data_IF_951284589495
#
_entry.id   IF_951284589495
#
_cell.length_a   1.000
_cell.length_b   1.000
_cell.length_c   1.000
_cell.angle_alpha   90.00
_cell.angle_beta   90.00
_cell.angle_gamma   90.00
#
_symmetry.space_group_name_H-M   'P 1'
#
loop_
_entity.id
_entity.type
_entity.pdbx_description
1 polymer ?
#
# COMPACT_ATOMS: atom_id res chain seq x y z
N UNK A 1 -24.60 -44.92 0.27
CA UNK A 1 -23.25 -45.14 0.58
C UNK A 1 -22.40 -43.63 0.49
N UNK A 2 -22.03 -43.23 1.34
CA UNK A 2 -21.55 -42.02 1.44
C UNK A 2 -20.45 -42.46 1.11
N UNK A 3 -19.25 -41.33 -0.32
CA UNK A 3 -17.85 -41.38 -0.20
C UNK A 3 -17.26 -40.78 0.63
N UNK A 4 -16.68 -41.27 1.47
CA UNK A 4 -15.67 -40.98 2.90
C UNK A 4 -14.51 -40.00 2.01
N UNK A 5 -14.21 -38.82 2.62
CA UNK A 5 -13.41 -37.66 2.02
C UNK A 5 -12.38 -38.14 1.80
N UNK A 6 -11.71 -38.93 2.42
CA UNK A 6 -10.37 -39.39 2.01
C UNK A 6 -10.24 -40.17 1.42
N UNK A 7 -11.17 -41.47 1.13
CA UNK A 7 -11.30 -42.08 -0.99
C UNK A 7 -11.28 -41.80 -1.65
N UNK A 8 -11.97 -40.26 -1.72
CA UNK A 8 -11.90 -39.19 -2.71
C UNK A 8 -10.87 -38.60 -2.57
N UNK A 9 -10.16 -38.36 -1.83
CA UNK A 9 -8.60 -37.56 -1.98
C UNK A 9 -7.59 -38.56 -2.14
N UNK A 10 -7.48 -39.69 -2.25
CA UNK A 10 -6.76 -40.54 -2.11
C UNK A 10 -6.56 -41.41 -3.51
N UNK A 11 -7.95 -41.34 -4.46
CA UNK A 11 -8.59 -41.37 -5.52
C UNK A 11 -7.93 -40.48 -6.53
N UNK A 12 -8.20 -39.14 -5.96
CA UNK A 12 -7.84 -37.82 -6.96
C UNK A 12 -6.25 -37.42 -6.93
N UNK A 13 -5.55 -38.17 -5.52
CA UNK A 13 -3.87 -37.90 -5.62
C UNK A 13 -2.97 -39.35 -6.70
N UNK A 14 -4.10 -40.06 -7.01
CA UNK A 14 -3.84 -41.20 -8.24
C UNK A 14 -4.11 -41.18 -9.38
N UNK A 15 -4.90 -40.48 -9.87
CA UNK A 15 -5.11 -39.59 -10.98
C UNK A 15 -4.66 -38.25 -11.61
N UNK A 16 -4.14 -37.48 -10.29
CA UNK A 16 -3.20 -36.11 -10.78
C UNK A 16 -1.76 -36.79 -10.91
N UNK A 17 -0.96 -36.65 -11.84
CA UNK A 17 0.60 -36.84 -11.96
C UNK A 17 1.13 -36.11 -11.29
N UNK A 18 2.12 -36.50 -10.40
CA UNK A 18 2.89 -35.63 -9.77
C UNK A 18 3.69 -34.25 -10.21
N UNK A 19 3.17 -33.13 -9.85
CA UNK A 19 3.48 -31.83 -10.81
C UNK A 19 5.24 -32.36 -10.68
N UNK A 20 5.78 -32.38 -12.08
CA UNK A 20 7.24 -32.48 -12.50
C UNK A 20 7.63 -30.86 -11.75
N UNK A 21 9.19 -31.14 -10.66
CA UNK A 21 9.50 -29.79 -10.31
C UNK A 21 9.69 -28.97 -11.09
N UNK A 22 9.87 -29.19 -12.19
CA UNK A 22 10.00 -28.21 -13.67
C UNK A 22 8.76 -27.14 -14.07
N UNK A 23 7.68 -27.87 -14.10
CA UNK A 23 6.50 -26.94 -13.83
C UNK A 23 6.52 -26.14 -12.38
N UNK A 24 6.46 -26.98 -11.73
CA UNK A 24 6.64 -26.00 -10.03
C UNK A 24 7.28 -24.81 -10.69
N UNK A 25 8.55 -24.74 -10.79
CA UNK A 25 9.24 -23.85 -11.09
C UNK A 25 9.00 -22.95 -12.20
N UNK A 26 8.32 -23.11 -13.39
CA UNK A 26 8.12 -22.26 -14.35
C UNK A 26 7.00 -21.18 -13.55
N UNK A 27 6.15 -22.05 -12.75
CA UNK A 27 4.81 -21.59 -12.24
C UNK A 27 5.10 -20.30 -11.31
N UNK A 28 6.26 -20.72 -10.39
CA UNK A 28 6.53 -19.75 -9.38
C UNK A 28 7.59 -18.89 -10.14
N UNK A 29 8.62 -19.06 -11.23
CA UNK A 29 8.78 -17.35 -12.32
C UNK A 29 7.63 -16.81 -12.91
N UNK A 30 6.46 -17.72 -13.08
CA UNK A 30 5.43 -16.66 -13.87
C UNK A 30 4.90 -15.69 -12.86
N UNK A 31 4.59 -16.42 -11.45
CA UNK A 31 4.13 -15.35 -10.25
C UNK A 31 4.61 -14.50 -9.78
N UNK A 32 6.57 -14.67 -9.98
CA UNK A 32 7.09 -13.38 -9.53
C UNK A 32 7.06 -12.60 -11.15
N UNK A 33 7.32 -13.42 -11.91
CA UNK A 33 7.02 -12.02 -12.94
C UNK A 33 5.62 -10.89 -13.13
N UNK A 34 4.38 -12.03 -12.89
CA UNK A 34 3.58 -10.91 -12.78
C UNK A 34 3.62 -10.24 -11.36
N UNK A 35 4.13 -10.37 -10.16
CA UNK A 35 4.06 -9.79 -9.41
C UNK A 35 5.32 -8.27 -9.98
N UNK A 36 6.63 -8.38 -10.68
CA UNK A 36 7.14 -7.51 -11.10
C UNK A 36 6.16 -6.46 -11.95
N UNK A 37 5.52 -7.14 -12.82
CA UNK A 37 4.76 -6.13 -13.89
C UNK A 37 3.78 -5.26 -13.03
N UNK A 38 3.16 -6.00 -11.52
CA UNK A 38 2.30 -5.42 -11.04
C UNK A 38 3.04 -4.29 -10.09
N UNK A 39 3.84 -4.46 -9.58
CA UNK A 39 4.86 -3.75 -8.89
C UNK A 39 5.52 -2.04 -9.60
N UNK A 40 5.39 -2.33 -10.84
CA UNK A 40 6.07 -1.54 -11.75
C UNK A 40 5.06 -0.80 -12.24
N UNK A 41 3.80 -1.67 -12.87
CA UNK A 41 2.77 -0.46 -13.20
C UNK A 41 2.17 0.11 -11.69
N UNK A 42 2.38 -0.21 -10.47
CA UNK A 42 1.59 0.44 -9.50
C UNK A 42 3.00 1.69 -9.13
N UNK A 43 3.93 1.71 -9.46
CA UNK A 43 4.74 2.97 -8.98
C UNK A 43 6.00 2.19 -8.16
N UNK A 44 5.56 1.33 -7.97
CA UNK A 44 6.61 0.50 -6.77
C UNK A 44 7.83 -0.10 -7.38
N UNK A 45 9.17 0.73 -7.30
CA UNK A 45 10.06 -0.04 -7.82
C UNK A 45 10.72 -1.68 -6.91
N UNK A 46 10.64 -2.39 -7.74
CA UNK A 46 11.13 -4.35 -7.43
C UNK A 46 11.89 -4.08 -6.31
N UNK A 47 12.20 -4.98 -5.85
CA UNK A 47 13.34 -4.47 -4.49
C UNK A 47 14.82 -5.45 -5.47
N UNK A 48 14.98 -5.80 -6.54
CA UNK A 48 15.76 -6.57 -7.41
C UNK A 48 15.65 -5.80 -8.91
N UNK A 49 16.73 -6.11 -9.55
CA UNK A 49 16.38 -5.81 -11.01
C UNK A 49 16.37 -6.99 -11.87
N UNK A 50 15.41 -6.47 -12.96
CA UNK A 50 15.02 -7.56 -13.35
C UNK A 50 15.95 -9.01 -14.26
N UNK A 51 17.26 -8.51 -14.58
CA UNK A 51 18.19 -9.73 -15.17
C UNK A 51 18.49 -10.50 -13.86
N UNK A 52 17.34 -10.67 -12.67
CA UNK A 52 17.84 -11.52 -11.55
C UNK A 52 16.98 -12.44 -11.52
N UNK A 53 17.56 -13.99 -12.17
CA UNK A 53 16.38 -15.04 -12.56
C UNK A 53 15.77 -15.53 -10.65
N UNK A 54 14.57 -16.08 -11.15
CA UNK A 54 14.09 -16.52 -10.30
C UNK A 54 14.23 -18.37 -10.71
N UNK A 55 14.01 -19.37 -9.65
CA UNK A 55 14.92 -18.79 -7.99
C UNK A 55 15.82 -18.47 -8.05
N UNK A 56 16.41 -18.17 -6.45
CA UNK A 56 17.96 -17.50 -6.70
C UNK A 56 18.30 -18.52 -6.44
N UNK A 57 19.48 -18.64 -7.33
CA UNK A 57 20.53 -19.60 -7.09
C UNK A 57 21.87 -19.01 -6.51
N UNK A 58 22.15 -17.90 -7.08
CA UNK A 58 23.22 -17.04 -6.14
C UNK A 58 23.49 -14.90 -6.34
N UNK A 59 22.55 -15.18 -4.78
CA UNK A 59 22.08 -13.75 -4.52
C UNK A 59 22.91 -13.00 -4.72
N UNK A 60 23.18 -12.26 -4.89
CA UNK A 60 24.25 -11.06 -4.68
C UNK A 60 24.09 -10.09 -3.79
N UNK A 61 25.47 -10.09 -2.73
CA UNK A 61 25.33 -9.39 -1.60
C UNK A 61 24.78 -8.03 -1.20
N UNK A 62 24.20 -7.41 -2.13
CA UNK A 62 23.84 -6.03 -2.26
C UNK A 62 22.23 -6.28 -2.17
N UNK A 63 21.55 -7.54 -2.76
CA UNK A 63 20.54 -7.39 -2.36
C UNK A 63 19.72 -8.46 -1.75
N UNK A 64 20.51 -9.47 -0.85
CA UNK A 64 20.67 -10.54 0.39
C UNK A 64 19.84 -10.08 0.78
N UNK A 65 20.26 -8.75 2.42
CA UNK A 65 19.27 -8.53 3.23
C UNK A 65 17.74 -8.17 2.84
N UNK A 66 17.20 -7.59 1.44
CA UNK A 66 16.34 -7.42 1.21
C UNK A 66 15.41 -8.26 0.34
N UNK A 67 15.90 -9.04 0.19
CA UNK A 67 15.15 -10.65 -0.12
C UNK A 67 14.82 -11.57 0.47
N UNK A 68 16.11 -11.62 2.05
CA UNK A 68 16.31 -12.82 3.28
C UNK A 68 14.45 -11.70 4.12
N UNK A 69 14.48 -10.36 3.91
CA UNK A 69 13.40 -9.87 4.70
C UNK A 69 11.90 -9.94 4.02
N UNK A 70 11.97 -10.70 2.79
CA UNK A 70 10.94 -10.59 2.26
C UNK A 70 10.33 -11.81 2.56
N UNK A 71 11.36 -12.96 2.41
CA UNK A 71 11.04 -14.04 2.57
C UNK A 71 10.66 -14.81 3.97
N UNK A 72 10.97 -14.15 4.64
CA UNK A 72 10.60 -14.00 6.40
C UNK A 72 9.28 -13.08 6.56
N UNK A 73 8.90 -12.17 6.57
CA UNK A 73 8.11 -11.74 6.80
C UNK A 73 6.96 -11.99 6.44
N UNK A 74 6.35 -12.59 5.40
CA UNK A 74 5.14 -12.75 5.11
C UNK A 74 4.61 -14.54 5.37
N UNK A 75 5.60 -15.18 5.33
CA UNK A 75 5.32 -16.68 5.34
C UNK A 75 4.87 -17.19 3.42
N UNK A 76 5.21 -16.60 2.95
CA UNK A 76 5.15 -16.54 0.93
C UNK A 76 6.44 -17.24 0.98
N UNK A 77 6.46 -18.23 1.13
CA UNK A 77 7.99 -19.41 1.08
C UNK A 77 8.76 -18.84 0.54
N UNK A 78 8.30 -18.39 -1.01
CA UNK A 78 9.65 -18.28 -1.86
C UNK A 78 9.31 -17.22 -3.18
N UNK A 79 8.00 -16.02 -2.92
CA UNK A 79 8.07 -15.29 -4.10
C UNK A 79 8.43 -13.64 -3.00
N UNK A 80 9.81 -13.57 -3.54
CA UNK A 80 9.90 -12.16 -2.60
C UNK A 80 8.85 -11.08 -3.01
N UNK A 81 8.71 -11.03 -4.67
CA UNK A 81 8.23 -9.26 -5.06
C UNK A 81 6.34 -9.82 -5.09
N UNK A 82 6.02 -10.94 -4.51
CA UNK A 82 4.80 -11.19 -4.22
C UNK A 82 4.68 -10.43 -3.16
N UNK A 83 5.53 -11.04 -2.32
CA UNK A 83 5.30 -10.37 -0.72
C UNK A 83 5.47 -8.60 -0.97
N UNK A 84 6.16 -8.54 -1.69
CA UNK A 84 6.78 -6.95 -1.56
C UNK A 84 5.35 -6.68 -2.32
N UNK A 85 4.66 -6.77 -3.46
CA UNK A 85 3.33 -6.40 -3.76
C UNK A 85 1.95 -6.80 -2.93
N UNK A 86 1.97 -7.73 -2.18
CA UNK A 86 1.17 -7.08 -0.91
C UNK A 86 1.31 -6.21 0.31
N UNK A 87 2.53 -5.99 0.32
CA UNK A 87 2.83 -5.17 1.26
C UNK A 87 2.93 -3.47 0.38
N UNK A 88 3.18 -3.62 -0.68
CA UNK A 88 2.45 -1.69 -1.31
C UNK A 88 1.10 -2.20 -1.44
N UNK A 89 0.19 -3.38 -1.69
CA UNK A 89 -1.15 -2.62 -1.76
C UNK A 89 -1.40 -2.31 -0.39
N UNK A 90 -0.79 -2.87 0.94
CA UNK A 90 -1.81 -2.54 1.99
C UNK A 90 -1.44 -1.33 2.38
N UNK A 91 -0.11 -0.56 1.85
CA UNK A 91 0.15 0.78 1.70
C UNK A 91 -0.81 1.53 1.07
N UNK A 92 -1.26 1.36 0.01
CA UNK A 92 -2.41 1.98 -0.74
C UNK A 92 -3.59 1.96 -0.05
N UNK A 93 -3.91 0.74 0.28
CA UNK A 93 -5.12 0.89 1.47
C UNK A 93 -5.10 2.09 2.96
N UNK A 94 -4.19 1.66 3.37
CA UNK A 94 -4.10 2.61 4.02
C UNK A 94 -3.63 3.77 3.69
N UNK A 95 -3.21 4.41 2.74
CA UNK A 95 -3.11 5.50 2.32
C UNK A 95 -4.27 6.33 1.63
N UNK A 96 -5.55 5.24 1.10
CA UNK A 96 -7.07 5.50 1.06
C UNK A 96 -8.06 6.11 2.71
N UNK A 97 -7.39 4.98 3.33
CA UNK A 97 -7.74 4.75 4.48
C UNK A 97 -7.51 6.01 5.39
N UNK A 98 -6.53 6.64 5.18
CA UNK A 98 -5.97 7.94 6.25
C UNK A 98 -6.39 9.08 5.56
N UNK A 99 -6.82 9.20 3.95
CA UNK A 99 -7.47 10.08 3.29
C UNK A 99 -8.50 10.31 3.71
N UNK A 100 -9.48 9.52 3.71
CA UNK A 100 -10.93 9.38 3.90
C UNK A 100 -10.99 10.09 5.15
N UNK A 101 -10.45 10.00 6.41
CA UNK A 101 -10.80 10.01 8.09
C UNK A 101 -10.29 11.60 7.93
N UNK A 102 -9.46 12.65 6.61
CA UNK A 102 -9.28 13.89 6.42
C UNK A 102 -10.35 14.68 5.73
N UNK A 103 -11.64 13.81 5.43
CA UNK A 103 -12.55 14.51 4.94
C UNK A 103 -13.27 15.62 5.72
N UNK A 104 -13.33 15.11 7.09
CA UNK A 104 -13.52 15.90 8.02
C UNK A 104 -12.64 16.86 9.40
N UNK A 105 -11.64 16.07 9.10
CA UNK A 105 -10.11 16.72 9.83
C UNK A 105 -9.29 17.71 8.99
N UNK A 106 -8.85 19.04 9.15
CA UNK A 106 -7.64 19.18 8.09
C UNK A 106 -6.68 18.44 7.70
N UNK A 107 -5.93 18.29 6.23
CA UNK A 107 -5.18 17.28 5.76
C UNK A 107 -3.85 18.03 6.23
N UNK A 108 -3.92 19.36 6.37
CA UNK A 108 -2.86 19.77 7.11
C UNK A 108 -2.03 19.13 8.22
N UNK A 109 -2.84 18.94 8.95
CA UNK A 109 -2.29 17.71 10.28
C UNK A 109 -1.82 16.72 10.02
N UNK A 110 -2.05 16.35 9.17
CA UNK A 110 -1.56 14.88 8.78
C UNK A 110 -0.39 14.95 7.83
N UNK A 111 0.07 16.19 7.38
CA UNK A 111 1.09 16.73 6.56
C UNK A 111 2.26 16.74 7.06
N UNK A 112 1.42 17.80 8.81
CA UNK A 112 2.40 17.88 9.49
C UNK A 112 3.25 17.15 10.24
N UNK A 113 2.41 16.35 10.52
CA UNK A 113 2.64 14.29 11.52
C UNK A 113 4.04 13.96 10.56
N UNK A 114 3.33 13.58 9.25
CA UNK A 114 4.65 13.02 8.13
C UNK A 114 5.51 13.41 8.31
N UNK A 115 5.66 15.03 7.98
CA UNK A 115 7.39 16.29 8.03
C UNK A 115 7.46 15.78 9.50
N UNK A 116 6.77 15.71 10.39
CA UNK A 116 7.86 15.60 12.12
C UNK A 116 8.53 14.70 11.87
N UNK A 117 7.89 13.04 11.62
CA UNK A 117 8.22 12.07 11.76
C UNK A 117 9.55 11.64 10.65
N UNK A 118 9.18 11.84 9.39
CA UNK A 118 10.84 12.00 8.22
C UNK A 118 11.68 13.12 8.92
N UNK A 119 11.59 14.18 9.70
CA UNK A 119 12.38 14.17 10.00
C UNK A 119 13.38 14.16 11.22
N UNK A 120 12.53 13.53 12.31
CA UNK A 120 12.94 13.09 13.16
C UNK A 120 13.69 11.88 12.44
N UNK A 121 13.83 10.91 11.92
CA UNK A 121 14.78 10.31 11.28
C UNK A 121 15.72 10.82 10.18
N UNK A 122 15.63 12.25 10.16
CA UNK A 122 16.66 12.65 9.42
C UNK A 122 16.47 12.77 7.90
N UNK A 123 15.23 12.57 7.17
CA UNK A 123 14.78 12.69 6.08
C UNK A 123 14.22 14.04 5.77
N UNK A 124 15.28 15.05 4.72
CA UNK A 124 14.66 16.76 4.51
C UNK A 124 14.93 16.93 3.51
N UNK A 125 13.79 16.10 2.75
CA UNK A 125 13.24 16.17 1.68
C UNK A 125 12.12 16.94 1.06
N UNK A 126 12.09 18.31 0.47
CA UNK A 126 10.79 18.94 0.49
C UNK A 126 9.61 18.06 -0.36
N UNK A 127 8.63 18.23 0.28
CA UNK A 127 7.56 17.56 -0.17
C UNK A 127 5.99 18.34 0.22
N UNK A 128 5.08 18.30 -0.73
CA UNK A 128 4.11 18.25 -1.04
C UNK A 128 3.00 17.03 -1.12
N UNK A 129 2.08 16.76 -0.04
CA UNK A 129 1.11 15.63 -0.22
C UNK A 129 0.24 16.43 -0.64
N UNK A 130 -0.80 15.16 -1.78
CA UNK A 130 -1.94 15.51 -2.21
C UNK A 130 -3.43 15.00 -0.81
N UNK A 131 -4.42 15.41 -1.50
CA UNK A 131 -5.67 15.16 -0.62
C UNK A 131 -5.58 13.75 -1.16
N UNK A 132 -6.00 14.01 -2.95
CA UNK A 132 -5.86 12.83 -4.22
C UNK A 132 -4.38 12.36 -4.70
N UNK A 133 -4.31 10.74 -3.36
CA UNK A 133 -3.24 10.07 -3.96
C UNK A 133 -3.12 9.56 -5.50
N UNK A 134 -3.97 10.15 -6.57
CA UNK A 134 -3.37 9.89 -8.12
C UNK A 134 -2.65 11.34 -8.61
N UNK A 135 -2.96 12.53 -7.81
CA UNK A 135 -2.63 13.70 -8.02
C UNK A 135 -0.68 13.90 -8.07
N UNK A 136 -0.66 12.75 -6.87
CA UNK A 136 1.08 12.96 -6.05
C UNK A 136 1.94 11.92 -7.45
N UNK A 137 2.78 12.46 -7.19
CA UNK A 137 4.56 12.46 -7.89
C UNK A 137 4.68 10.95 -7.12
N UNK A 138 5.90 10.21 -8.08
CA UNK A 138 6.00 8.84 -7.54
C UNK A 138 6.72 9.07 -6.66
N UNK A 139 8.03 10.28 -6.18
CA UNK A 139 8.58 10.37 -5.23
C UNK A 139 7.96 11.03 -3.90
N UNK A 140 6.31 11.81 -3.92
CA UNK A 140 5.58 11.61 -2.89
C UNK A 140 4.72 10.99 -2.70
N UNK A 141 4.73 9.53 -3.17
CA UNK A 141 4.10 8.47 -3.09
C UNK A 141 5.01 7.84 -2.58
N UNK A 142 6.28 7.58 -2.76
CA UNK A 142 7.74 7.15 -1.93
C UNK A 142 7.85 7.49 -0.80
N UNK A 143 7.70 8.85 -0.03
CA UNK A 143 7.88 9.45 0.90
C UNK A 143 6.84 9.23 1.84
N UNK A 144 5.79 9.16 1.11
CA UNK A 144 4.16 8.49 2.39
C UNK A 144 4.52 7.33 2.49
N UNK A 145 5.07 6.38 1.76
CA UNK A 145 5.52 4.83 1.88
C UNK A 145 6.39 4.95 3.01
N UNK A 146 7.41 6.12 2.89
CA UNK A 146 8.69 5.73 4.05
C UNK A 146 8.30 6.03 5.34
N UNK A 147 7.05 7.25 5.08
CA UNK A 147 6.36 7.41 6.66
C UNK A 147 5.77 6.40 7.13
N UNK A 148 4.83 5.92 6.37
CA UNK A 148 4.48 4.13 6.68
C UNK A 148 5.12 3.11 6.89
N UNK A 149 6.09 2.96 6.45
CA UNK A 149 7.22 2.21 7.16
C UNK A 149 7.78 2.51 8.52
N UNK A 150 7.80 3.86 8.81
CA UNK A 150 8.75 4.60 9.70
C UNK A 150 7.51 4.25 10.99
N UNK A 151 6.40 4.91 10.74
CA UNK A 151 4.67 4.17 11.78
C UNK A 151 5.01 2.46 12.06
N UNK A 152 5.64 1.86 11.42
CA UNK A 152 5.53 0.35 12.29
C UNK A 152 6.82 0.25 13.11
N UNK A 153 7.82 0.78 12.65
CA UNK A 153 8.69 0.41 13.12
C UNK A 153 8.21 1.33 14.44
N UNK A 154 7.84 2.20 14.93
CA UNK A 154 7.44 3.09 16.05
C UNK A 154 6.94 2.14 16.99
N UNK A 155 5.66 1.37 16.25
CA UNK A 155 5.16 0.40 17.04
C UNK A 155 5.31 -0.87 17.40
N UNK A 156 6.48 -0.99 16.44
CA UNK A 156 7.22 -2.15 17.23
C UNK A 156 8.44 -2.76 18.21
N UNK A 157 8.98 -0.63 18.03
CA UNK A 157 9.50 -0.28 19.67
C UNK A 157 8.89 0.23 20.89
N UNK A 158 7.39 0.69 19.91
CA UNK A 158 6.70 0.79 21.26
C UNK A 158 5.92 -0.24 22.01
N UNK A 159 5.89 -1.78 21.49
CA UNK A 159 5.22 -2.72 21.67
C UNK A 159 6.70 -3.57 22.64
N UNK A 160 8.13 -3.40 22.18
CA UNK A 160 9.31 -4.05 22.80
C UNK A 160 9.36 -3.33 24.32
N UNK A 161 9.05 -2.12 24.02
CA UNK A 161 8.89 -0.77 25.21
C UNK A 161 8.37 -1.72 26.19
N UNK A 162 6.86 -1.58 26.34
CA UNK A 162 6.04 -1.86 26.74
C UNK A 162 6.18 -3.51 27.26
N UNK A 163 6.39 -4.39 26.35
CA UNK A 163 7.49 -6.11 27.18
C UNK A 163 8.35 -5.63 28.37
N UNK A 164 9.66 -5.08 28.30
CA UNK A 164 10.39 -4.46 29.13
C UNK A 164 9.71 -3.94 29.99
N UNK A 165 9.36 -3.03 30.25
CA UNK A 165 7.95 -2.43 31.30
C UNK A 165 7.41 -3.80 31.99
N UNK A 166 7.13 -4.26 31.27
CA UNK A 166 6.20 -5.35 32.02
C UNK A 166 7.22 -6.45 32.38
N UNK A 167 8.16 -6.88 32.00
CA UNK A 167 9.21 -7.46 32.80
C UNK A 167 10.05 -6.89 33.96
N UNK A 168 10.13 -5.61 33.90
CA UNK A 168 10.92 -4.94 34.88
C UNK A 168 9.77 -4.49 36.37
N UNK A 169 8.51 -4.69 35.93
CA UNK A 169 7.38 -3.97 36.67
C UNK A 169 7.26 -5.54 37.75
N UNK A 170 7.53 -5.64 38.91
CA UNK A 170 7.19 -6.07 39.99
C UNK A 170 5.51 -6.32 40.10
N UNK A 171 5.14 -7.73 39.39
CA UNK A 171 3.65 -8.03 39.60
C UNK A 171 3.37 -8.30 41.03
N UNK A 172 2.77 -7.65 41.78
CA UNK A 172 2.28 -8.14 42.81
C UNK A 172 1.39 -9.23 42.55
N UNK A 173 1.49 -10.83 43.18
CA UNK A 173 1.30 -11.87 42.47
C UNK A 173 -0.38 -12.27 42.36
N UNK A 174 -1.58 -11.03 42.99
CA UNK A 174 -2.37 -11.37 43.68
C UNK A 174 -3.88 -11.72 42.75
N UNK A 175 -3.26 -11.41 41.14
CA UNK A 175 -4.87 -11.07 40.67
C UNK A 175 -5.17 -11.25 39.12
N UNK A 176 -4.23 -12.16 38.38
CA UNK A 176 -4.28 -12.31 37.10
C UNK A 176 -4.13 -13.73 36.73
N UNK A 177 -6.02 -14.02 36.45
CA UNK A 177 -5.85 -15.35 35.66
C UNK A 177 -4.92 -15.79 34.74
N UNK A 178 -3.93 -17.09 35.51
CA UNK A 178 -3.09 -17.10 34.61
C UNK A 178 -3.84 -18.30 33.15
N UNK A 179 -4.04 -17.68 31.88
CA UNK A 179 -4.21 -18.51 31.09
C UNK A 179 -2.20 -19.02 30.24
N UNK A 180 -2.12 -20.41 31.18
CA UNK A 180 -1.29 -20.82 30.99
C UNK A 180 -1.30 -21.90 29.52
N UNK A 181 -0.56 -20.64 28.32
CA UNK A 181 -0.39 -21.66 27.27
C UNK A 181 0.83 -22.39 27.47
N UNK A 182 0.61 -23.73 27.36
CA UNK A 182 1.51 -24.85 26.84
C UNK A 182 2.90 -24.85 28.40
N UNK A 183 2.73 -24.77 29.64
CA UNK A 183 3.54 -25.15 30.67
C UNK A 183 4.73 -24.23 30.48
N UNK A 184 4.68 -23.32 29.48
CA UNK A 184 5.51 -22.09 30.08
C UNK A 184 4.98 -21.16 31.39
N UNK A 185 6.14 -20.28 31.71
CA UNK A 185 5.71 -19.44 32.91
C UNK A 185 5.31 -18.33 32.43
N UNK A 186 4.76 -17.03 32.66
CA UNK A 186 4.11 -15.91 31.92
C UNK A 186 5.62 -14.86 31.76
N UNK A 187 6.76 -15.12 32.78
CA UNK A 187 7.71 -14.14 32.08
C UNK A 187 8.39 -14.80 30.76
N UNK A 188 8.36 -15.99 31.38
CA UNK A 188 9.27 -16.83 29.92
C UNK A 188 8.35 -16.39 28.52
N UNK A 189 6.73 -16.40 28.25
CA UNK A 189 6.33 -15.86 27.57
C UNK A 189 6.47 -14.67 27.04
N UNK A 190 6.71 -13.91 27.71
CA UNK A 190 7.09 -11.98 27.94
C UNK A 190 8.75 -11.82 27.31
N UNK A 191 9.56 -12.81 27.40
CA UNK A 191 10.81 -12.88 26.92
C UNK A 191 10.42 -13.72 25.37
N UNK A 192 9.92 -14.57 25.43
CA UNK A 192 9.94 -14.69 23.70
C UNK A 192 9.10 -13.72 23.10
N UNK A 193 8.12 -13.00 23.39
CA UNK A 193 7.58 -12.48 22.94
C UNK A 193 8.33 -10.85 22.69
N UNK A 194 9.02 -10.71 23.44
CA UNK A 194 10.19 -9.88 23.43
C UNK A 194 11.04 -9.87 22.36
N UNK A 195 11.90 -10.92 22.49
CA UNK A 195 12.95 -11.33 21.37
C UNK A 195 12.10 -11.45 20.01
N UNK A 196 10.45 -11.88 19.77
CA UNK A 196 10.26 -11.68 18.45
C UNK A 196 10.02 -9.83 17.96
N UNK A 197 9.88 -9.60 19.07
CA UNK A 197 9.61 -7.82 18.62
C UNK A 197 10.88 -7.03 18.26
N UNK A 198 11.75 -7.61 18.87
CA UNK A 198 13.21 -7.00 18.80
C UNK A 198 14.01 -7.54 17.39
N UNK A 199 13.66 -8.90 16.88
CA UNK A 199 13.90 -9.47 15.63
C UNK A 199 13.26 -8.51 14.08
N UNK A 200 11.58 -8.57 14.58
CA UNK A 200 10.86 -7.77 13.99
C UNK A 200 11.86 -5.86 13.74
N UNK A 201 11.81 -5.37 14.70
CA UNK A 201 12.71 -3.75 14.57
C UNK A 201 13.96 -4.67 13.84
N UNK A 202 14.59 -5.13 13.85
CA UNK A 202 16.12 -5.53 13.39
C UNK A 202 15.62 -5.67 11.54
N UNK A 203 14.75 -6.65 11.33
CA UNK A 203 14.14 -7.14 10.62
C UNK A 203 13.84 -5.78 9.15
N UNK A 204 12.79 -4.81 10.21
CA UNK A 204 12.20 -3.64 9.56
C UNK A 204 13.08 -2.73 9.18
N UNK A 205 14.06 -2.76 10.22
CA UNK A 205 15.54 -1.89 9.35
C UNK A 205 16.05 -1.73 7.86
N UNK A 206 16.10 -3.30 7.77
CA UNK A 206 16.69 -3.88 7.05
C UNK A 206 15.76 -2.79 5.33
N UNK A 207 14.06 -3.30 5.53
CA UNK A 207 13.16 -2.28 4.77
C UNK A 207 13.41 -0.96 4.82
N UNK A 208 13.32 -0.59 5.93
CA UNK A 208 13.79 0.76 5.68
C UNK A 208 14.76 1.47 5.18
N UNK A 209 16.34 0.95 5.04
CA UNK A 209 17.57 1.15 4.61
C UNK A 209 17.33 0.98 3.08
N UNK A 210 16.60 -0.36 2.49
CA UNK A 210 16.08 -0.22 0.95
C UNK A 210 14.90 1.06 0.42
N UNK A 211 14.08 0.78 1.27
CA UNK A 211 13.15 2.39 0.87
C UNK A 211 14.11 3.71 1.06
N UNK A 212 15.30 3.81 1.91
CA UNK A 212 15.72 5.22 1.79
C UNK A 212 16.61 5.20 0.59
N UNK A 213 17.61 3.68 -0.41
CA UNK A 213 18.29 3.90 -1.59
C UNK A 213 17.43 4.05 -2.49
N UNK A 214 16.17 3.30 -2.72
CA UNK A 214 15.56 4.10 -3.72
C UNK A 214 14.75 4.95 -3.83
N UNK A 215 14.54 5.42 -1.95
CA UNK A 215 14.36 7.29 -2.97
C UNK A 215 15.58 8.28 -3.41
N UNK A 216 17.02 7.70 -2.88
CA UNK A 216 18.37 8.33 -3.62
C UNK A 216 18.07 8.33 -4.79
N UNK A 217 17.70 6.99 -5.46
CA UNK A 217 17.60 6.80 -6.31
C UNK A 217 16.65 7.41 -7.21
N UNK A 218 15.62 7.87 -6.79
CA UNK A 218 14.30 8.83 -7.44
C UNK A 218 15.31 9.95 -7.43
N UNK A 219 15.69 10.54 -6.15
CA UNK A 219 16.38 11.77 -6.59
C UNK A 219 17.10 12.39 -7.35
N UNK A 220 18.19 11.15 -7.64
CA UNK A 220 19.32 11.38 -8.42
C UNK A 220 18.78 11.23 -9.41
N UNK A 221 17.57 10.83 -10.21
CA UNK A 221 17.01 10.40 -11.58
C UNK A 221 16.28 11.69 -11.80
N UNK A 222 15.90 12.45 -10.87
CA UNK A 222 14.81 13.61 -10.76
C UNK A 222 16.09 15.17 -11.39
N UNK A 223 17.35 14.69 -10.65
CA UNK A 223 18.39 16.22 -10.95
C UNK A 223 18.98 15.81 -12.17
N UNK A 224 19.19 15.09 -12.85
CA UNK A 224 20.40 14.36 -14.36
C UNK A 224 19.59 14.53 -15.30
N UNK A 225 18.44 15.40 -15.44
CA UNK A 225 17.50 15.44 -16.53
C UNK A 225 17.31 17.29 -16.65
N UNK A 226 17.87 17.81 -16.18
CA UNK A 226 17.42 19.48 -16.02
C UNK A 226 18.56 19.71 -17.53
N UNK A 227 19.59 19.59 -18.13
CA UNK A 227 20.33 20.46 -18.71
C UNK A 227 19.36 20.12 -20.27
N UNK A 228 18.41 19.92 -20.17
CA UNK A 228 17.78 19.87 -21.42
C UNK A 228 16.30 21.11 -20.92
N UNK A 229 16.24 22.46 -20.56
CA UNK A 229 14.81 23.46 -20.34
C UNK A 229 15.09 23.84 -21.70
N UNK A 230 14.12 23.17 -21.96
CA UNK A 230 12.76 23.34 -22.55
C UNK A 230 11.14 22.29 -22.28
N UNK A 231 10.71 23.19 -21.74
CA UNK A 231 9.30 22.79 -21.29
C UNK A 231 8.62 21.79 -22.39
N UNK A 232 8.57 20.42 -22.10
CA UNK A 232 7.47 19.46 -22.59
C UNK A 232 7.60 18.63 -20.97
N UNK A 233 6.39 18.59 -20.58
CA UNK A 233 5.61 17.89 -19.72
C UNK A 233 6.39 16.38 -19.47
N UNK A 234 7.40 16.36 -18.52
CA UNK A 234 7.75 15.41 -17.94
C UNK A 234 6.85 14.33 -18.04
N UNK A 235 7.45 13.31 -19.24
CA UNK A 235 6.62 11.88 -19.88
C UNK A 235 6.85 10.93 -18.36
N UNK A 236 6.63 10.49 -18.05
CA UNK A 236 6.23 8.84 -17.27
C UNK A 236 6.93 7.71 -17.78
N UNK A 237 7.96 8.40 -18.90
CA UNK A 237 8.30 7.33 -19.77
C UNK A 237 9.94 7.33 -19.36
N UNK A 238 10.52 7.59 -18.75
CA UNK A 238 12.21 7.98 -18.54
C UNK A 238 12.76 6.54 -18.06
N UNK A 239 11.62 5.89 -17.23
CA UNK A 239 11.86 4.51 -16.67
C UNK A 239 11.52 3.08 -17.91
N UNK A 240 10.96 2.99 -18.38
CA UNK A 240 10.90 2.39 -19.71
C UNK A 240 12.14 2.36 -20.67
N UNK A 241 12.63 3.51 -20.58
CA UNK A 241 14.09 3.58 -21.35
C UNK A 241 14.94 2.49 -21.15
N UNK A 242 15.05 2.23 -19.76
CA UNK A 242 15.80 1.58 -18.91
C UNK A 242 15.53 -0.02 -19.35
N UNK A 243 14.03 -0.32 -19.80
CA UNK A 243 14.07 -1.48 -20.94
C UNK A 243 14.15 -1.78 -21.77
N UNK A 244 14.67 -1.38 -22.46
CA UNK A 244 15.01 -1.66 -24.25
C UNK A 244 15.83 -2.55 -24.68
N UNK A 245 17.02 -2.19 -23.95
CA UNK A 245 18.09 -2.72 -24.04
C UNK A 245 18.26 -4.35 -24.13
N UNK A 246 17.15 -5.45 -23.82
CA UNK A 246 17.27 -6.83 -23.53
C UNK A 246 16.29 -7.63 -24.66
N UNK A 247 15.68 -6.70 -25.79
CA UNK A 247 14.82 -7.99 -26.41
C UNK A 247 15.92 -8.23 -27.76
N UNK A 248 16.72 -9.54 -26.91
CA UNK A 248 16.94 -10.41 -28.32
C UNK A 248 15.78 -10.93 -28.81
N UNK A 249 15.76 -10.61 -30.22
CA UNK A 249 14.78 -11.20 -31.14
C UNK A 249 15.06 -12.49 -31.34
N UNK A 250 14.23 -13.72 -30.58
CA UNK A 250 14.26 -14.73 -30.85
C UNK A 250 13.49 -15.09 -32.56
N UNK A 251 13.94 -15.40 -33.54
CA UNK A 251 13.32 -15.64 -34.74
C UNK A 251 12.70 -17.02 -34.61
N UNK A 252 11.51 -16.83 -34.31
CA UNK A 252 10.69 -18.42 -34.76
C UNK A 252 10.83 -18.91 -36.05
N UNK A 253 11.33 -20.09 -36.67
CA UNK A 253 11.07 -20.42 -37.70
C UNK A 253 9.28 -20.64 -37.76
N UNK A 254 8.87 -20.76 -39.04
CA UNK A 254 7.65 -20.86 -39.45
C UNK A 254 7.49 -22.26 -39.99
N UNK A 255 6.30 -23.08 -39.17
CA UNK A 255 6.55 -24.17 -39.53
C UNK A 255 4.76 -24.45 -40.60
N UNK A 256 4.64 -24.97 -41.48
CA UNK A 256 3.76 -24.60 -42.44
C UNK A 256 3.43 -26.60 -41.97
N UNK A 257 2.23 -26.06 -41.33
CA UNK A 257 1.43 -27.69 -41.86
C UNK A 257 -0.19 -27.51 -41.72
N UNK A 258 -0.97 -27.60 -43.07
CA UNK A 258 -2.57 -27.61 -42.90
C UNK A 258 -2.50 -29.06 -43.00
N UNK A 259 -3.34 -29.26 -41.70
CA UNK A 259 -3.92 -30.89 -41.63
C UNK A 259 -5.32 -30.11 -40.84
N UNK A 260 -6.53 -30.78 -42.11
CA UNK A 260 -7.45 -30.78 -41.24
C UNK A 260 -8.49 -32.08 -41.23
N UNK A 261 -8.92 -31.98 -39.65
CA UNK A 261 -9.60 -32.96 -39.03
C UNK A 261 -10.98 -32.99 -38.36
N UNK A 262 -11.80 -33.56 -39.31
CA UNK A 262 -13.51 -33.00 -39.04
C UNK A 262 -13.96 -33.38 -37.94
N UNK A 263 -15.01 -32.57 -37.57
CA UNK A 263 -15.67 -31.98 -36.50
C UNK A 263 -16.56 -33.13 -35.80
N UNK A 264 -16.19 -33.64 -34.59
CA UNK A 264 -16.88 -34.56 -33.73
C UNK A 264 -17.90 -33.36 -32.59
N UNK A 265 -19.09 -33.92 -32.52
CA UNK A 265 -19.91 -33.36 -32.01
C UNK A 265 -20.08 -34.23 -30.55
N UNK A 266 -20.28 -32.98 -28.93
CA UNK A 266 -20.10 -33.47 -28.24
C UNK A 266 -21.02 -32.65 -27.79
N UNK A 267 -22.03 -33.71 -26.97
CA UNK A 267 -23.52 -33.66 -25.93
C UNK A 267 -23.18 -32.98 -24.55
N UNK A 268 -24.34 -31.79 -24.29
CA UNK A 268 -24.44 -31.04 -22.70
C UNK A 268 -24.55 -31.65 -22.07
N UNK A 269 -23.70 -31.83 -20.94
CA UNK A 269 -23.75 -31.99 -19.40
C UNK A 269 -23.33 -30.66 -18.51
N UNK A 270 -25.03 -30.71 -17.91
CA UNK A 270 -24.77 -29.48 -16.70
C UNK A 270 -23.48 -29.80 -15.38
N UNK A 271 -22.92 -28.57 -15.06
CA UNK A 271 -21.57 -29.03 -13.86
C UNK A 271 -22.24 -27.69 -12.15
N UNK A 272 -21.77 -28.83 -11.26
CA UNK A 272 -22.33 -27.98 -10.31
C UNK A 272 -21.45 -26.72 -9.83
N UNK A 273 -21.85 -26.42 -9.08
CA UNK A 273 -21.30 -24.70 -8.20
C UNK A 273 -20.61 -25.61 -7.49
N UNK A 274 -18.89 -25.42 -7.38
CA UNK A 274 -18.02 -25.52 -6.49
C UNK A 274 -17.44 -23.96 -5.78
N UNK A 275 -18.35 -23.90 -4.44
CA UNK A 275 -17.91 -23.01 -3.42
C UNK A 275 -16.07 -23.20 -3.10
N UNK A 276 -15.06 -22.19 -3.60
CA UNK A 276 -13.68 -22.28 -3.25
C UNK A 276 -13.40 -21.51 -1.43
N UNK A 277 -13.66 -22.93 -0.52
CA UNK A 277 -13.08 -22.16 0.47
C UNK A 277 -11.59 -21.73 0.63
N UNK A 278 -11.57 -20.31 0.60
CA UNK A 278 -9.98 -20.09 1.10
C UNK A 278 -10.70 -19.42 2.48
N UNK A 279 -10.27 -19.89 3.27
CA UNK A 279 -9.49 -19.52 5.05
C UNK A 279 -9.01 -18.38 4.74
N UNK A 280 -9.28 -17.18 4.53
CA UNK A 280 -8.68 -15.88 4.73
C UNK A 280 -7.71 -16.26 6.30
N UNK A 281 -6.99 -16.13 6.37
CA UNK A 281 -6.26 -15.26 7.54
C UNK A 281 -6.33 -14.16 8.16
N UNK A 282 -7.42 -13.71 8.52
CA UNK A 282 -7.84 -12.82 8.93
C UNK A 282 -6.45 -12.11 9.53
N UNK A 283 -5.51 -11.08 8.76
CA UNK A 283 -4.73 -9.96 10.15
C UNK A 283 -5.47 -9.64 10.58
N UNK A 284 -5.37 -9.90 12.02
CA UNK A 284 -6.42 -9.35 12.95
C UNK A 284 -6.18 -7.42 12.80
N UNK A 285 -6.81 -6.62 12.61
CA UNK A 285 -6.50 -5.31 12.79
C UNK A 285 -6.60 -4.80 14.07
N UNK A 286 -5.61 -5.11 14.80
CA UNK A 286 -5.67 -4.64 16.47
C UNK A 286 -5.93 -3.35 16.62
N UNK A 287 -6.78 -2.26 16.19
CA UNK A 287 -6.77 -0.74 16.44
C UNK A 287 -6.34 -0.91 17.72
N UNK A 288 -6.00 0.26 18.57
CA UNK A 288 -5.99 0.66 20.08
C UNK A 288 -6.64 1.92 19.64
N UNK A 289 -7.79 1.72 19.37
CA UNK A 289 -8.69 3.32 20.17
C UNK A 289 -7.97 4.00 20.78
N UNK A 290 -8.46 5.41 20.20
CA UNK A 290 -8.07 6.65 21.00
C UNK A 290 -8.62 6.60 22.52
N UNK A 291 -8.14 6.51 23.32
CA UNK A 291 -8.86 6.93 24.61
C UNK A 291 -9.72 8.02 24.41
N UNK A 292 -10.62 8.27 24.13
CA UNK A 292 -11.61 9.51 24.64
C UNK A 292 -11.84 9.87 25.88
N UNK A 293 -11.14 10.60 26.82
CA UNK A 293 -11.35 11.51 28.02
C UNK A 293 -12.76 11.39 28.17
N UNK A 294 -13.77 10.63 29.11
CA UNK A 294 -14.95 10.75 29.03
C UNK A 294 -14.38 11.52 30.47
N UNK A 295 -15.36 12.79 30.55
CA UNK A 295 -15.85 13.62 31.47
C UNK A 295 -17.08 12.87 32.41
N UNK A 296 -17.04 12.64 33.91
CA UNK A 296 -18.26 12.98 34.66
C UNK A 296 -17.84 12.58 35.85
N UNK A 297 -18.95 13.17 36.63
CA UNK A 297 -18.64 14.10 38.16
C UNK A 297 -18.69 13.28 39.02
N UNK A 298 -18.40 13.39 40.33
CA UNK A 298 -19.22 13.54 41.54
C UNK A 298 -18.40 12.13 42.61
N UNK A 299 -17.71 12.47 43.29
CA UNK A 299 -17.90 12.27 44.85
C UNK A 299 -17.08 12.78 46.11
N UNK A 300 -17.89 13.22 46.53
CA UNK A 300 -16.79 14.63 47.61
C UNK A 300 -15.87 13.75 48.86
N UNK A 301 -14.76 13.98 49.15
CA UNK A 301 -14.78 14.32 50.45
C UNK A 301 -13.03 15.00 51.40
N UNK A 302 -12.86 15.81 52.15
CA UNK A 302 -11.87 16.70 52.76
C UNK A 302 -10.93 15.97 52.52
N UNK A 303 -9.97 16.72 52.38
CA UNK A 303 -8.69 17.53 53.40
C UNK A 303 -7.95 18.87 53.52
N UNK A 304 -8.03 19.88 53.82
CA UNK A 304 -6.94 21.26 53.52
C UNK A 304 -5.77 20.97 53.07
N UNK A 305 -4.88 21.70 52.55
CA UNK A 305 -3.50 22.53 53.32
C UNK A 305 -3.78 23.95 52.23
N UNK A 306 -3.32 24.65 53.18
CA UNK A 306 -3.19 25.87 52.47
C UNK A 306 -1.91 26.51 52.13
N UNK A 307 -2.12 27.15 51.06
CA UNK A 307 -0.45 28.27 50.73
C UNK A 307 -0.15 29.05 50.99
N UNK A 308 1.05 29.96 51.04
CA UNK A 308 0.88 31.00 52.04
C UNK A 308 1.06 32.45 50.80
N UNK A 309 0.51 33.64 51.11
CA UNK A 309 0.77 34.67 50.26
C UNK A 309 2.09 35.47 50.12
N UNK A 310 2.01 36.43 49.20
CA UNK A 310 3.11 37.65 48.80
C UNK A 310 3.89 37.14 47.37
N UNK A 311 3.74 38.27 46.27
CA UNK A 311 3.42 40.01 46.31
C UNK A 311 3.13 40.55 44.57
N UNK A 312 2.82 41.33 44.52
CA UNK A 312 2.73 42.23 43.16
C UNK A 312 3.46 41.99 41.89
N UNK A 313 3.41 43.15 40.64
CA UNK A 313 3.98 43.85 40.31
C UNK A 313 3.09 43.87 39.02
N UNK A 314 1.58 44.57 37.89
CA UNK A 314 1.94 46.13 38.16
C UNK A 314 2.17 46.43 36.92
N UNK A 315 1.53 46.70 35.88
CA UNK A 315 1.50 47.49 35.15
C UNK A 315 0.98 47.05 33.64
N UNK A 316 -0.39 47.78 33.57
CA UNK A 316 -0.99 48.77 33.08
C UNK A 316 -0.52 49.84 32.24
N UNK A 317 -0.84 49.72 30.81
CA UNK A 317 -0.85 51.05 30.18
C UNK A 317 -2.01 50.91 29.80
N UNK A 318 -2.95 51.81 29.69
CA UNK A 318 -4.16 51.62 28.39
C UNK A 318 -4.18 52.55 27.27
N UNK A 319 -4.59 52.25 25.75
CA UNK A 319 -5.66 53.38 25.18
C UNK A 319 -5.06 54.53 24.72
N UNK A 320 -5.50 55.10 23.28
CA UNK A 320 -7.17 55.32 23.17
C UNK A 320 -7.39 54.78 21.74
N UNK A 321 -8.63 54.52 20.95
CA UNK A 321 -8.68 54.41 19.84
C UNK A 321 -8.98 56.03 18.81
N UNK A 322 -9.35 55.66 18.05
CA UNK A 322 -9.86 56.82 17.62
C UNK A 322 -10.58 56.10 15.78
N UNK A 323 -11.81 56.84 15.18
CA UNK A 323 -12.61 56.33 14.26
C UNK A 323 -12.74 57.22 13.16
N UNK A 324 -12.46 56.46 11.59
CA UNK A 324 -13.40 57.40 10.99
C UNK A 324 -13.47 56.64 9.68
N UNK A 325 -14.82 56.85 8.98
CA UNK A 325 -15.16 55.95 7.78
C UNK A 325 -14.91 57.11 7.12
N UNK A 326 -15.69 57.18 5.60
CA UNK A 326 -15.67 56.39 4.77
C UNK A 326 -15.31 57.00 3.11
N UNK A 327 -15.80 56.33 1.71
CA UNK A 327 -15.12 56.76 0.78
C UNK A 327 -14.92 56.29 -0.63
N UNK A 328 -16.87 56.06 -1.61
CA UNK A 328 -17.01 56.53 -2.81
C UNK A 328 -16.09 55.40 -4.07
N UNK A 329 -16.81 54.84 -4.58
CA UNK A 329 -17.99 54.93 -5.44
C UNK A 329 -17.25 55.47 -6.99
N UNK A 330 -17.32 54.85 -7.90
CA UNK A 330 -17.79 54.94 -9.23
C UNK A 330 -17.50 53.45 -10.28
N UNK A 331 -17.95 53.49 -11.35
CA UNK A 331 -19.20 53.41 -11.88
C UNK A 331 -19.10 53.03 -13.44
N UNK A 332 -20.61 52.11 -13.60
CA UNK A 332 -20.96 51.46 -14.81
C UNK A 332 -20.11 50.88 -16.30
N UNK A 333 -20.68 49.87 -16.73
CA UNK A 333 -20.32 49.10 -17.58
C UNK A 333 -20.67 48.09 -18.62
N UNK A 334 -22.36 48.45 -19.08
CA UNK A 334 -23.43 47.62 -19.53
C UNK A 334 -22.87 47.49 -20.80
N UNK A 335 -23.11 46.18 -21.50
CA UNK A 335 -23.28 45.59 -22.67
C UNK A 335 -23.46 44.47 -22.54
N UNK A 336 -24.12 43.14 -23.53
CA UNK A 336 -25.06 43.63 -24.39
C UNK A 336 -25.58 41.93 -24.62
N UNK A 337 -26.88 41.28 -24.51
CA UNK A 337 -26.91 39.79 -25.41
C UNK A 337 -26.63 39.96 -26.69
N UNK A 338 -26.68 38.68 -26.72
CA UNK A 338 -26.92 38.22 -28.13
C UNK A 338 -26.51 36.28 -28.01
N UNK A 339 -27.09 35.23 -28.18
CA UNK A 339 -28.18 34.53 -28.69
C UNK A 339 -28.18 34.56 -29.78
N UNK A 340 -27.08 33.80 -30.90
CA UNK A 340 -27.23 32.89 -32.02
C UNK A 340 -27.60 31.61 -31.84
N UNK A 341 -28.79 31.13 -32.16
CA UNK A 341 -29.19 29.64 -32.51
C UNK A 341 -28.31 29.26 -33.87
N UNK A 342 -27.45 28.46 -34.11
CA UNK A 342 -27.27 27.20 -35.19
C UNK A 342 -27.61 25.97 -35.00
N UNK A 343 -27.95 26.00 -36.40
CA UNK A 343 -28.85 24.66 -36.71
C UNK A 343 -27.98 23.48 -37.04
N UNK A 344 -28.37 22.78 -36.22
CA UNK A 344 -28.54 21.15 -37.47
C UNK A 344 -26.97 20.93 -37.88
N UNK A 345 -26.81 19.24 -38.08
CA UNK A 345 -26.18 18.26 -38.58
C UNK A 345 -26.52 17.50 -38.50
N UNK A 346 -27.22 16.68 -38.99
CA UNK A 346 -27.72 15.39 -38.83
C UNK A 346 -26.51 14.22 -39.01
N UNK A 347 -25.70 13.39 -38.16
CA UNK A 347 -24.89 12.95 -38.54
C UNK A 347 -25.16 11.41 -38.37
N UNK A 348 -25.27 10.80 -40.28
CA UNK A 348 -25.59 9.69 -40.63
C UNK A 348 -24.98 8.62 -39.54
N UNK A 349 -25.54 7.86 -38.63
CA UNK A 349 -25.03 6.71 -38.16
C UNK A 349 -24.43 5.50 -39.13
N UNK A 350 -23.38 4.81 -38.89
CA UNK A 350 -22.45 3.95 -39.52
C UNK A 350 -22.98 2.62 -39.20
N UNK A 351 -23.12 1.48 -39.63
CA UNK A 351 -23.65 0.52 -39.51
C UNK A 351 -22.51 -0.38 -38.28
N UNK A 352 -22.64 -0.54 -37.59
CA UNK A 352 -21.73 -1.26 -36.66
C UNK A 352 -20.79 -2.27 -37.30
N UNK A 353 -19.39 -1.80 -36.78
CA UNK A 353 -18.36 -2.78 -37.41
C UNK A 353 -18.80 -3.89 -36.05
N UNK A 354 -18.80 -5.14 -36.52
CA UNK A 354 -18.42 -6.36 -35.97
C UNK A 354 -16.95 -6.63 -36.16
N UNK A 355 -16.06 -6.60 -35.06
CA UNK A 355 -15.05 -7.42 -34.54
C UNK A 355 -14.59 -8.69 -34.45
N UNK A 356 -14.49 -9.98 -34.97
CA UNK A 356 -14.63 -11.20 -34.49
C UNK A 356 -12.83 -11.08 -33.67
N UNK A 357 -13.29 -11.53 -32.10
CA UNK A 357 -11.90 -11.82 -31.22
C UNK A 357 -11.48 -13.19 -31.30
N UNK A 358 -10.34 -13.27 -31.33
CA UNK A 358 -9.71 -14.87 -31.67
C UNK A 358 -10.32 -16.24 -30.48
N UNK A 359 -11.51 -15.73 -29.64
CA UNK A 359 -12.26 -16.71 -29.25
C UNK A 359 -13.51 -16.59 -29.55
N UNK A 360 -13.89 -16.13 -30.12
CA UNK A 360 -15.27 -16.42 -30.98
C UNK A 360 -16.57 -15.93 -30.24
N UNK A 361 -15.85 -14.72 -28.74
CA UNK A 361 -16.75 -14.05 -28.64
C UNK A 361 -17.63 -12.78 -29.44
N UNK A 362 -18.87 -12.85 -29.58
CA UNK A 362 -19.09 -11.27 -29.99
C UNK A 362 -19.40 -10.66 -28.81
N UNK A 363 -18.96 -9.85 -28.14
CA UNK A 363 -19.22 -8.56 -27.22
C UNK A 363 -19.71 -7.66 -27.52
N UNK A 364 -21.02 -7.29 -27.45
CA UNK A 364 -21.58 -5.78 -27.19
C UNK A 364 -21.24 -5.04 -26.46
N UNK A 365 -21.19 -3.62 -27.04
CA UNK A 365 -20.36 -2.43 -25.71
C UNK A 365 -21.44 -2.25 -24.71
N UNK A 366 -21.11 -1.78 -23.38
CA UNK A 366 -22.10 -1.37 -22.21
C UNK A 366 -21.95 -0.16 -22.50
N UNK A 367 -23.10 0.00 -22.18
CA UNK A 367 -24.15 1.45 -22.41
C UNK A 367 -23.91 2.29 -21.19
N UNK A 368 -22.91 3.24 -21.71
CA UNK A 368 -22.87 4.31 -19.87
C UNK A 368 -24.00 4.38 -19.36
N UNK A 369 -24.01 4.69 -18.46
CA UNK A 369 -25.01 5.05 -17.31
C UNK A 369 -24.97 6.57 -16.96
N UNK A 370 -25.71 7.34 -17.19
CA UNK A 370 -25.71 8.87 -16.47
C UNK A 370 -26.93 9.02 -16.00
N UNK A 371 -26.99 9.28 -14.44
CA UNK A 371 -28.04 9.93 -13.99
C UNK A 371 -28.47 11.44 -14.10
N UNK A 372 -29.76 11.69 -14.23
CA UNK A 372 -30.51 12.42 -14.45
C UNK A 372 -30.47 13.83 -13.19
#
# INVERSE_FOLDING_TARGET
MPICAEALADRLRWITPPIVEEEELELSRSVEATSRNALESEGCPPCYPPEFEFPYRDTPRRYKPIIEYWQTCLATDEHVLCGQLLNWRQFRRSQTKSRSRFHTKPFADFIHQTRQRLQKYNIRVPFILKPDPTKQNRLQNWLEYEDYCLRQLERFESKAVQLRTELGSPKDNNERPVRVFAGKTYTETVIIKLQRAEREIQRHHVLLHWVAQERQTMIAGATGNDDDIHGTVASDDTWRTRLRGSRMRRKAPAVMGKVRVPKVRQVKHPAPSVRSILKSTECIDNDPGVVQRGNDSTSQFHAGTKPPPSSSLRARLQEPVTTSRPGKACDAGVVRRESCQSQGTQQRAQPPVLYKTRFGRISKNPSRWVPT
#
